data_IF_912397632767
#
_entry.id   IF_912397632767
#
_cell.length_a   1.000
_cell.length_b   1.000
_cell.length_c   1.000
_cell.angle_alpha   90.00
_cell.angle_beta   90.00
_cell.angle_gamma   90.00
#
_symmetry.space_group_name_H-M   'P 1'
#
loop_
_entity.id
_entity.type
_entity.pdbx_description
1 polymer ?
#
# COMPACT_ATOMS: atom_id res chain seq x y z
N UNK A 1 -8.37 -32.29 5.07
CA UNK A 1 -7.89 -30.97 5.25
C UNK A 1 -8.82 -30.75 5.98
N UNK A 2 -8.77 -29.59 6.92
CA UNK A 2 -9.17 -28.32 8.20
C UNK A 2 -10.31 -27.77 6.87
N UNK A 3 -11.69 -28.08 7.23
CA UNK A 3 -12.73 -27.19 6.29
C UNK A 3 -12.39 -25.69 6.61
N UNK A 4 -12.31 -24.99 5.35
CA UNK A 4 -12.18 -23.62 5.76
C UNK A 4 -13.84 -23.14 5.56
N UNK A 5 -13.68 -22.67 6.50
CA UNK A 5 -15.15 -22.11 7.03
C UNK A 5 -15.49 -20.76 6.86
N UNK A 6 -16.51 -20.22 6.32
CA UNK A 6 -17.06 -19.37 5.57
C UNK A 6 -16.81 -18.03 6.62
N UNK A 7 -16.55 -16.87 6.28
CA UNK A 7 -16.59 -15.92 6.67
C UNK A 7 -17.74 -15.38 7.89
N UNK A 8 -19.19 -15.61 7.00
CA UNK A 8 -19.97 -15.28 7.73
C UNK A 8 -20.52 -16.36 8.76
N UNK A 9 -19.36 -17.49 8.86
CA UNK A 9 -19.64 -18.32 10.06
C UNK A 9 -19.02 -17.62 11.71
N UNK A 10 -17.96 -16.84 11.23
CA UNK A 10 -17.11 -16.47 12.11
C UNK A 10 -18.04 -15.58 12.85
N UNK A 11 -18.99 -14.84 12.69
CA UNK A 11 -20.20 -13.68 13.08
C UNK A 11 -20.41 -14.34 14.44
N UNK A 12 -19.38 -14.21 15.63
CA UNK A 12 -19.63 -14.74 17.30
C UNK A 12 -20.16 -13.12 17.58
N UNK A 13 -21.05 -12.91 17.77
CA UNK A 13 -21.66 -11.30 17.92
C UNK A 13 -21.76 -11.14 19.31
N UNK A 14 -21.62 -11.37 20.15
CA UNK A 14 -20.95 -11.60 21.35
C UNK A 14 -19.61 -11.25 21.64
N UNK A 15 -18.54 -11.88 20.66
CA UNK A 15 -16.92 -11.54 20.54
C UNK A 15 -16.71 -10.38 20.12
N UNK A 16 -17.36 -10.64 19.01
CA UNK A 16 -17.08 -8.90 18.17
C UNK A 16 -17.82 -7.79 19.19
N UNK A 17 -18.86 -7.84 19.73
CA UNK A 17 -19.22 -7.06 20.90
C UNK A 17 -18.00 -6.48 21.95
N UNK A 18 -17.86 -7.63 22.60
CA UNK A 18 -16.49 -7.44 23.74
C UNK A 18 -15.27 -6.97 22.73
N UNK A 19 -15.01 -7.20 21.75
CA UNK A 19 -13.80 -6.78 21.03
C UNK A 19 -14.19 -4.90 20.80
N UNK A 20 -15.52 -4.85 20.71
CA UNK A 20 -15.38 -3.64 20.08
C UNK A 20 -15.76 -2.79 21.23
N UNK A 21 -16.02 -3.38 23.05
CA UNK A 21 -15.67 -2.54 23.88
C UNK A 21 -14.75 -2.49 24.57
N UNK A 22 -13.72 -3.11 24.30
CA UNK A 22 -12.09 -3.07 24.59
C UNK A 22 -11.21 -2.07 24.20
N UNK A 23 -11.47 -1.99 22.80
CA UNK A 23 -11.18 -1.40 21.83
C UNK A 23 -11.56 0.39 21.83
N UNK A 24 -12.70 0.22 22.42
CA UNK A 24 -13.36 1.60 22.16
C UNK A 24 -11.97 2.77 21.93
N UNK A 25 -11.51 3.02 23.03
CA UNK A 25 -10.72 4.17 23.32
C UNK A 25 -9.65 4.14 22.32
N UNK A 26 -9.29 3.02 21.60
CA UNK A 26 -8.19 3.28 20.47
C UNK A 26 -8.96 3.49 19.33
N UNK A 27 -10.41 2.87 18.91
CA UNK A 27 -11.15 3.11 17.97
C UNK A 27 -11.34 4.68 17.61
N UNK A 28 -11.79 5.21 18.60
CA UNK A 28 -11.74 6.82 19.22
C UNK A 28 -10.93 7.92 18.59
N UNK A 29 -9.75 7.35 18.90
CA UNK A 29 -7.88 8.27 18.59
C UNK A 29 -8.04 7.63 17.18
N UNK A 30 -7.63 6.61 16.59
CA UNK A 30 -7.87 6.13 15.35
C UNK A 30 -8.62 7.14 14.40
N UNK A 31 -9.84 6.84 14.46
CA UNK A 31 -10.73 8.27 13.94
C UNK A 31 -11.05 9.20 13.83
N UNK A 32 -9.97 9.72 14.77
CA UNK A 32 -8.90 11.32 14.98
C UNK A 32 -7.90 11.24 14.03
N UNK A 33 -7.32 10.47 13.59
CA UNK A 33 -5.96 10.29 13.27
C UNK A 33 -5.61 9.64 11.84
N UNK A 34 -6.77 9.14 11.59
CA UNK A 34 -6.90 8.65 10.15
C UNK A 34 -8.29 8.96 9.38
N UNK A 35 -8.38 8.87 7.98
CA UNK A 35 -9.27 9.32 7.05
C UNK A 35 -10.83 8.38 7.54
N UNK A 36 -10.69 7.65 8.53
CA UNK A 36 -11.90 6.86 8.91
C UNK A 36 -12.58 7.31 9.94
N UNK A 37 -14.43 7.43 9.52
CA UNK A 37 -14.75 7.86 10.92
C UNK A 37 -14.97 6.67 11.87
N UNK A 38 -15.53 6.78 13.04
CA UNK A 38 -14.93 5.84 14.05
C UNK A 38 -16.00 4.39 13.91
N UNK A 39 -16.86 4.31 12.94
CA UNK A 39 -17.89 3.19 12.54
C UNK A 39 -17.19 2.30 11.21
N UNK A 40 -15.89 3.17 10.35
CA UNK A 40 -15.12 2.86 9.27
C UNK A 40 -14.04 2.13 9.92
N UNK A 41 -13.52 2.92 11.20
CA UNK A 41 -12.43 1.63 11.82
C UNK A 41 -12.93 0.61 12.84
N UNK A 42 -14.16 1.01 13.01
CA UNK A 42 -14.69 -0.88 13.76
C UNK A 42 -15.01 -1.59 12.36
N UNK A 43 -15.62 -1.29 11.33
CA UNK A 43 -15.45 -2.75 10.54
C UNK A 43 -14.22 -2.69 10.19
N UNK A 44 -12.94 -2.01 9.83
CA UNK A 44 -11.49 -2.49 9.53
C UNK A 44 -10.75 -2.93 10.53
N UNK A 45 -11.25 -3.18 11.66
CA UNK A 45 -10.79 -3.56 13.10
C UNK A 45 -11.41 -4.99 13.01
N UNK A 46 -12.20 -4.98 12.94
CA UNK A 46 -13.00 -6.77 12.37
C UNK A 46 -12.45 -7.42 11.70
N UNK A 47 -12.66 -6.61 10.47
CA UNK A 47 -11.47 -7.48 9.11
C UNK A 47 -10.52 -7.65 9.46
N UNK A 48 -9.39 -6.97 10.35
CA UNK A 48 -8.14 -7.32 10.94
C UNK A 48 -8.38 -8.53 11.95
N UNK A 49 -8.85 -8.72 12.69
CA UNK A 49 -9.60 -9.76 13.62
C UNK A 49 -9.58 -10.70 12.60
N UNK A 50 -10.66 -10.86 11.86
CA UNK A 50 -10.84 -11.83 11.65
C UNK A 50 -9.88 -12.56 10.80
N UNK A 51 -9.17 -11.88 9.85
CA UNK A 51 -8.12 -12.56 9.09
C UNK A 51 -6.92 -12.64 9.49
N UNK A 52 -6.85 -12.07 11.15
CA UNK A 52 -5.96 -12.96 12.29
C UNK A 52 -6.75 -14.38 12.80
N UNK A 53 -8.17 -14.25 12.77
CA UNK A 53 -8.54 -15.43 13.69
C UNK A 53 -8.45 -16.95 12.14
N UNK A 54 -8.26 -16.40 11.03
CA UNK A 54 -8.44 -17.64 10.12
C UNK A 54 -7.14 -17.64 9.40
N UNK A 55 -6.58 -16.98 8.66
CA UNK A 55 -5.19 -16.77 8.03
C UNK A 55 -4.16 -16.76 9.32
N UNK A 56 -4.23 -16.65 10.70
CA UNK A 56 -2.88 -16.09 11.51
C UNK A 56 -2.47 -14.75 11.18
N UNK A 57 -1.41 -14.17 12.20
CA UNK A 57 -1.38 -12.96 12.49
C UNK A 57 -0.87 -12.76 10.55
N UNK A 58 -1.29 -11.26 10.45
CA UNK A 58 -1.03 -10.86 8.96
C UNK A 58 0.29 -10.66 8.91
N UNK A 59 1.27 -11.63 8.26
CA UNK A 59 2.72 -11.16 7.53
C UNK A 59 2.21 -11.11 6.40
N UNK A 60 3.84 -11.14 6.12
CA UNK A 60 4.21 -10.22 4.64
C UNK A 60 3.04 -11.08 3.49
N UNK A 61 3.25 -12.41 3.33
CA UNK A 61 2.42 -13.47 2.49
C UNK A 61 1.22 -13.20 2.83
N UNK A 62 0.30 -13.05 4.17
CA UNK A 62 -0.94 -12.58 3.97
C UNK A 62 -1.18 -11.30 3.52
N UNK A 63 -0.24 -10.26 3.87
CA UNK A 63 -0.98 -9.17 3.30
C UNK A 63 -0.70 -9.28 1.87
N UNK A 64 0.03 -9.71 1.22
CA UNK A 64 0.19 -9.76 -0.35
C UNK A 64 -1.06 -10.73 -0.76
N UNK A 65 -1.69 -12.12 0.03
CA UNK A 65 -2.90 -12.49 -0.58
C UNK A 65 -4.06 -11.33 -0.64
N UNK A 66 -3.90 -10.76 0.82
CA UNK A 66 -5.24 -9.48 0.85
C UNK A 66 -5.05 -8.69 -0.14
N UNK A 67 -3.70 -7.65 -0.12
CA UNK A 67 -4.06 -6.93 -1.44
C UNK A 67 -4.52 -7.55 -3.05
N UNK A 68 -3.65 -8.85 -3.02
CA UNK A 68 -4.16 -9.83 -4.46
C UNK A 68 -5.32 -9.83 -4.50
N UNK A 69 -6.30 -10.17 -3.37
CA UNK A 69 -7.52 -11.00 -3.25
C UNK A 69 -8.68 -9.33 -3.12
N UNK A 70 -8.11 -8.57 -2.40
CA UNK A 70 -9.34 -7.07 -1.75
C UNK A 70 -9.20 -6.32 -2.74
N UNK A 71 -7.63 -6.09 -3.43
CA UNK A 71 -7.34 -5.12 -4.23
C UNK A 71 -6.93 -4.96 -5.90
N UNK A 72 -7.21 -6.45 -6.15
CA UNK A 72 -6.76 -7.06 -7.67
C UNK A 72 -5.11 -6.64 -7.83
N UNK A 73 -4.12 -7.02 -6.79
CA UNK A 73 -2.74 -6.95 -7.23
C UNK A 73 -2.48 -8.38 -7.78
N UNK A 74 -2.85 -8.33 -8.78
CA UNK A 74 -2.75 -9.41 -9.57
C UNK A 74 -1.63 -10.28 -10.38
N UNK A 75 -0.52 -9.09 -10.74
CA UNK A 75 0.70 -9.65 -10.94
C UNK A 75 1.79 -9.88 -10.66
N UNK A 76 2.66 -10.49 -10.54
CA UNK A 76 4.04 -10.98 -10.00
C UNK A 76 4.66 -9.50 -9.36
N UNK A 77 4.89 -8.49 -10.88
CA UNK A 77 5.35 -6.80 -10.14
C UNK A 77 4.62 -6.67 -9.63
N UNK A 78 2.49 -6.44 -9.07
CA UNK A 78 2.43 -5.88 -7.83
C UNK A 78 2.59 -6.41 -6.78
N UNK A 79 2.75 -7.32 -6.53
CA UNK A 79 3.71 -8.32 -5.60
C UNK A 79 4.74 -8.04 -5.28
N UNK A 80 5.94 -7.76 -5.96
CA UNK A 80 6.97 -6.97 -5.26
C UNK A 80 6.85 -5.41 -4.86
N UNK A 81 5.78 -4.93 -5.03
CA UNK A 81 5.45 -3.54 -4.58
C UNK A 81 4.45 -3.69 -3.44
N UNK A 82 3.55 -4.67 -3.48
CA UNK A 82 3.07 -5.05 -2.04
C UNK A 82 3.75 -5.44 -0.99
N UNK A 83 4.92 -6.50 -0.95
CA UNK A 83 5.76 -6.40 -0.21
C UNK A 83 6.98 -5.05 0.68
N UNK A 84 6.87 -4.19 -0.68
CA UNK A 84 7.81 -2.92 -0.20
C UNK A 84 6.54 -2.21 0.85
N UNK A 85 5.08 -2.14 0.11
CA UNK A 85 3.76 -1.71 0.80
C UNK A 85 4.36 -1.88 2.30
N UNK A 86 4.10 -3.45 2.41
CA UNK A 86 4.33 -4.28 3.86
C UNK A 86 5.44 -3.34 4.59
N UNK A 87 6.59 -3.00 4.02
CA UNK A 87 7.43 -2.96 4.86
C UNK A 87 7.36 -1.19 5.36
N UNK A 88 6.43 -0.42 4.66
CA UNK A 88 6.07 0.95 4.94
C UNK A 88 5.19 1.19 6.16
N UNK A 89 3.91 -0.20 5.78
CA UNK A 89 3.36 -0.21 6.96
C UNK A 89 3.59 -0.60 8.13
N UNK A 90 4.34 -1.71 7.87
CA UNK A 90 5.49 -2.19 9.74
C UNK A 90 6.51 -1.68 9.92
N UNK A 91 5.98 -0.53 11.06
CA UNK A 91 6.73 0.75 10.91
C UNK A 91 7.62 0.19 11.95
N UNK A 92 6.97 -1.22 12.86
CA UNK A 92 8.33 -1.11 13.68
C UNK A 92 9.07 -2.56 13.99
N UNK A 93 9.43 -2.49 12.14
CA UNK A 93 9.93 -4.08 11.89
C UNK A 93 9.47 -5.43 12.36
N UNK A 94 8.01 -5.66 12.87
CA UNK A 94 7.59 -6.62 13.68
C UNK A 94 7.12 -7.89 13.29
N UNK A 95 6.94 -7.94 11.43
CA UNK A 95 7.09 -8.81 10.63
C UNK A 95 5.61 -9.26 10.54
N UNK A 96 4.73 -9.03 10.91
CA UNK A 96 3.30 -8.85 11.30
C UNK A 96 2.95 -7.42 11.27
N UNK A 97 1.63 -6.81 10.80
CA UNK A 97 0.71 -5.50 10.86
C UNK A 97 -0.18 -6.24 11.83
N UNK A 98 -0.16 -5.20 13.10
CA UNK A 98 -1.31 -5.03 14.11
C UNK A 98 -2.24 -4.39 13.61
N UNK A 99 -3.41 -4.12 14.08
CA UNK A 99 -4.47 -3.71 13.96
C UNK A 99 -4.21 -2.46 13.53
N UNK A 100 -3.77 -1.48 14.48
CA UNK A 100 -3.41 0.09 14.36
C UNK A 100 -2.80 0.23 13.36
N UNK A 101 -1.66 -0.44 12.97
CA UNK A 101 -0.83 -0.05 11.23
C UNK A 101 -1.35 -0.38 10.09
N UNK A 102 -3.20 -1.86 10.58
CA UNK A 102 -3.48 -1.89 9.32
C UNK A 102 -4.26 -1.24 9.19
N UNK A 103 -5.33 -0.20 10.27
CA UNK A 103 -6.10 1.21 9.62
C UNK A 103 -5.56 2.11 9.27
N UNK A 104 -4.07 2.46 10.02
CA UNK A 104 -3.30 3.40 9.28
C UNK A 104 -2.96 3.53 7.75
N UNK A 105 -2.57 2.10 7.92
CA UNK A 105 -1.97 2.01 6.52
C UNK A 105 -3.43 1.83 5.18
N UNK A 106 -4.46 1.60 5.63
CA UNK A 106 -5.60 1.63 4.52
C UNK A 106 -6.44 2.58 4.54
N UNK A 107 -5.82 4.22 5.84
CA UNK A 107 -6.37 5.16 5.38
C UNK A 107 -5.55 5.86 4.71
N UNK A 108 -4.03 5.64 3.94
CA UNK A 108 -3.32 6.23 2.97
C UNK A 108 -3.44 5.61 1.85
N UNK A 109 -3.65 4.18 1.88
CA UNK A 109 -3.83 3.52 0.62
C UNK A 109 -5.30 3.91 -0.10
N UNK A 110 -5.74 3.78 0.40
CA UNK A 110 -7.82 4.51 0.36
C UNK A 110 -8.41 5.68 0.18
N UNK A 111 -7.72 6.53 1.01
CA UNK A 111 -8.01 7.91 1.35
C UNK A 111 -7.48 8.68 1.06
N UNK A 112 -5.64 8.65 1.38
CA UNK A 112 -4.34 9.68 1.91
C UNK A 112 -4.68 10.85 0.47
N UNK A 113 -4.78 12.37 1.48
CA UNK A 113 -4.54 13.10 0.44
C UNK A 113 -3.68 12.87 -0.73
N UNK A 114 -3.25 13.82 -1.51
CA UNK A 114 -1.76 14.12 -2.41
C UNK A 114 -0.83 14.17 -1.59
N UNK A 115 -0.64 14.28 -0.64
CA UNK A 115 0.74 14.81 0.09
C UNK A 115 1.23 13.43 0.81
N UNK A 116 0.38 12.93 1.62
CA UNK A 116 0.51 11.33 1.97
C UNK A 116 0.76 10.56 1.20
N UNK A 117 0.17 10.11 -0.18
CA UNK A 117 0.36 9.19 -1.47
C UNK A 117 1.73 9.84 -1.64
N UNK A 118 1.97 10.95 -2.15
CA UNK A 118 3.64 10.93 -2.25
C UNK A 118 4.43 10.81 -0.94
N UNK A 119 4.51 10.91 0.15
CA UNK A 119 5.32 10.65 0.93
C UNK A 119 5.30 9.05 1.06
N UNK A 120 4.07 8.34 0.80
CA UNK A 120 4.16 6.85 1.31
C UNK A 120 4.58 6.13 -0.10
N UNK A 121 4.50 6.26 -1.42
CA UNK A 121 4.88 5.82 -2.44
C UNK A 121 6.08 5.84 -2.65
N UNK A 122 6.74 7.25 -2.06
CA UNK A 122 8.26 7.62 -1.81
C UNK A 122 9.28 6.69 -1.11
N UNK A 123 8.60 6.20 0.00
CA UNK A 123 8.87 5.55 1.08
C UNK A 123 8.76 3.59 0.55
N UNK A 124 7.92 3.72 -0.13
CA UNK A 124 7.54 2.04 -1.08
C UNK A 124 8.98 1.97 -2.03
N UNK A 125 9.06 2.87 -2.80
CA UNK A 125 9.98 3.31 -3.56
C UNK A 125 11.90 3.44 -3.47
N UNK A 126 11.73 4.05 -1.99
CA UNK A 126 13.30 4.09 -1.25
C UNK A 126 13.41 2.78 -0.85
N UNK A 127 13.64 1.86 -1.01
CA UNK A 127 13.69 0.06 -0.15
C UNK A 127 14.47 0.22 0.90
N UNK A 128 15.72 0.23 0.71
CA UNK A 128 16.82 0.54 1.35
C UNK A 128 16.79 1.85 2.56
N UNK A 129 15.81 2.56 2.31
CA UNK A 129 15.48 4.17 3.59
C UNK A 129 16.70 5.00 3.06
N UNK A 130 17.38 5.18 2.12
CA UNK A 130 18.92 5.95 2.30
C UNK A 130 18.30 7.32 2.08
N UNK A 131 16.97 7.66 1.89
CA UNK A 131 16.54 9.47 1.75
C UNK A 131 16.91 9.42 0.59
N UNK A 132 17.71 9.25 -0.14
CA UNK A 132 17.96 9.43 -1.55
C UNK A 132 18.23 8.29 -2.83
N UNK A 133 17.12 8.59 -2.98
CA UNK A 133 16.60 6.95 -4.31
C UNK A 133 17.60 7.37 -5.58
N UNK A 134 18.57 6.16 -5.84
CA UNK A 134 19.71 6.12 -6.97
C UNK A 134 19.47 5.61 -7.82
N UNK A 135 19.82 5.39 -9.03
CA UNK A 135 19.95 4.19 -10.22
C UNK A 135 19.91 2.68 -9.49
N UNK A 136 20.94 2.63 -8.76
CA UNK A 136 21.03 1.16 -8.64
C UNK A 136 19.56 0.81 -7.68
N UNK A 137 19.40 1.11 -6.89
CA UNK A 137 17.99 1.26 -6.05
C UNK A 137 16.53 1.49 -6.64
N UNK A 138 16.74 2.19 -8.19
CA UNK A 138 15.69 2.44 -8.97
C UNK A 138 15.45 1.37 -9.94
N UNK A 139 16.91 0.72 -10.75
CA UNK A 139 16.63 -0.65 -11.16
C UNK A 139 15.85 -1.69 -11.12
N UNK A 140 16.07 -2.47 -9.89
CA UNK A 140 15.30 -3.91 -9.74
C UNK A 140 13.88 -3.65 -9.51
N UNK A 141 13.49 -2.45 -9.68
CA UNK A 141 12.01 -2.10 -9.29
C UNK A 141 11.58 -1.72 -10.86
N UNK A 142 12.14 -0.99 -11.64
CA UNK A 142 11.19 -0.59 -12.81
C UNK A 142 12.03 -1.90 -13.85
N UNK A 143 12.58 -2.78 -13.64
CA UNK A 143 12.88 -3.79 -14.53
C UNK A 143 12.23 -5.04 -14.01
N UNK A 144 11.40 -5.47 -12.88
CA UNK A 144 10.45 -6.02 -12.49
C UNK A 144 9.27 -5.44 -13.47
N UNK A 145 8.83 -4.12 -13.17
CA UNK A 145 7.76 -3.61 -13.97
C UNK A 145 7.58 -3.88 -15.78
N UNK A 146 8.96 -3.71 -15.93
CA UNK A 146 8.93 -3.95 -17.59
C UNK A 146 8.95 -5.44 -18.18
N UNK A 147 9.30 -6.68 -17.39
CA UNK A 147 9.52 -7.95 -17.70
C UNK A 147 8.48 -8.29 -19.08
N UNK A 148 7.49 -7.59 -18.90
CA UNK A 148 6.85 -7.80 -19.95
C UNK A 148 6.97 -7.30 -21.63
N UNK A 149 7.91 -6.46 -21.83
CA UNK A 149 8.86 -6.10 -22.73
C UNK A 149 9.90 -6.90 -23.76
N UNK A 150 10.02 -7.80 -22.68
CA UNK A 150 10.64 -8.62 -22.69
C UNK A 150 11.17 -9.20 -24.54
N UNK A 151 10.54 -9.04 -25.55
CA UNK A 151 10.61 -8.84 -27.08
C UNK A 151 11.66 -7.56 -27.66
N UNK A 152 12.49 -7.14 -26.76
CA UNK A 152 13.71 -6.88 -27.18
C UNK A 152 15.16 -7.29 -27.36
N UNK A 153 15.94 -6.94 -28.18
CA UNK A 153 16.73 -7.78 -28.09
C UNK A 153 18.06 -7.64 -26.24
N UNK A 154 17.59 -6.26 -25.96
CA UNK A 154 18.33 -5.83 -24.56
C UNK A 154 17.92 -5.22 -24.12
N UNK A 155 16.69 -5.94 -23.53
CA UNK A 155 15.80 -5.28 -22.06
C UNK A 155 16.55 -4.83 -21.13
N UNK A 156 17.47 -5.11 -20.60
CA UNK A 156 17.94 -4.56 -19.45
C UNK A 156 18.72 -2.79 -19.58
N UNK A 157 19.10 -2.88 -21.26
CA UNK A 157 19.54 -1.49 -21.76
C UNK A 157 18.31 -0.10 -22.11
N UNK A 158 17.16 -0.63 -22.61
CA UNK A 158 15.95 0.23 -22.58
C UNK A 158 15.32 -0.03 -20.87
N UNK A 159 15.39 -0.35 -19.68
CA UNK A 159 15.20 -0.49 -18.25
C UNK A 159 15.98 1.08 -18.17
N UNK A 160 17.57 0.77 -18.46
CA UNK A 160 18.64 1.92 -18.18
C UNK A 160 18.25 3.14 -18.68
N UNK A 161 17.84 3.07 -19.62
CA UNK A 161 17.45 4.60 -20.66
C UNK A 161 16.14 4.98 -20.24
N UNK A 162 15.71 4.58 -19.35
CA UNK A 162 13.87 4.92 -19.16
C UNK A 162 14.21 5.21 -17.99
N UNK A 163 15.05 4.53 -16.79
CA UNK A 163 15.73 5.48 -15.55
C UNK A 163 16.49 6.97 -15.39
N UNK A 164 17.07 6.35 -16.46
CA UNK A 164 18.39 8.18 -16.74
C UNK A 164 16.68 8.73 -17.33
N UNK A 165 16.09 9.07 -18.13
CA UNK A 165 15.03 9.47 -18.50
C UNK A 165 13.86 10.09 -17.50
N UNK A 166 13.72 9.25 -15.96
CA UNK A 166 12.85 9.21 -15.19
C UNK A 166 13.48 10.09 -14.39
N UNK A 167 15.23 9.56 -13.96
CA UNK A 167 16.03 10.67 -13.03
C UNK A 167 15.32 12.10 -13.37
N UNK A 168 16.34 12.81 -14.84
CA UNK A 168 16.24 13.52 -15.34
C UNK A 168 14.69 14.94 -14.97
N UNK A 169 13.91 14.26 -14.51
CA UNK A 169 12.01 14.34 -14.34
C UNK A 169 12.09 14.39 -12.90
N UNK A 170 12.94 13.18 -12.35
CA UNK A 170 12.83 13.36 -10.93
C UNK A 170 13.71 14.25 -10.29
N UNK A 171 14.78 14.33 -10.36
CA UNK A 171 15.63 14.83 -9.78
C UNK A 171 16.25 16.40 -10.08
N UNK A 172 15.48 16.96 -9.30
CA UNK A 172 15.13 18.70 -9.56
C UNK A 172 16.58 19.43 -9.23
N UNK A 173 17.72 19.15 -8.27
CA UNK A 173 18.33 19.55 -8.26
C UNK A 173 19.52 19.18 -8.56
N UNK A 174 19.60 17.80 -9.46
CA UNK A 174 20.77 17.10 -10.29
C UNK A 174 21.81 16.67 -9.29
N UNK A 175 21.32 16.11 -8.17
CA UNK A 175 22.81 15.78 -7.13
C UNK A 175 22.74 14.16 -7.29
N UNK A 176 22.18 13.65 -8.42
CA UNK A 176 22.29 12.34 -9.09
C UNK A 176 21.54 11.18 -8.57
N UNK A 177 20.96 12.09 -7.26
CA UNK A 177 19.95 10.94 -6.11
C UNK A 177 18.22 11.85 -6.63
N UNK A 178 17.45 11.21 -5.85
CA UNK A 178 16.20 11.67 -6.10
C UNK A 178 15.79 11.58 -4.45
N UNK A 179 15.79 12.68 -4.13
CA UNK A 179 14.93 12.68 -2.48
C UNK A 179 13.72 13.22 -2.53
N UNK A 180 13.22 12.92 -0.91
CA UNK A 180 11.45 13.18 -1.12
C UNK A 180 11.38 14.72 -1.59
N UNK A 181 11.78 15.29 -1.48
CA UNK A 181 11.52 16.76 -2.01
C UNK A 181 11.47 16.94 -3.29
N UNK A 182 12.45 16.40 -3.69
CA UNK A 182 12.77 16.39 -5.24
C UNK A 182 11.62 15.36 -6.01
N UNK A 183 11.19 14.04 -5.52
CA UNK A 183 9.85 13.51 -5.58
C UNK A 183 8.40 14.40 -5.39
N UNK A 184 8.51 15.27 -3.97
CA UNK A 184 7.35 15.78 -4.09
C UNK A 184 7.32 16.90 -4.95
N UNK A 185 8.14 17.69 -5.30
CA UNK A 185 8.28 18.78 -6.67
C UNK A 185 8.14 17.86 -7.40
N UNK A 186 8.08 16.62 -8.29
CA UNK A 186 8.03 16.85 -9.73
C UNK A 186 6.98 15.79 -9.47
N UNK A 187 5.93 15.07 -8.34
CA UNK A 187 4.90 14.89 -8.84
C UNK A 187 3.61 16.16 -8.47
N UNK A 188 4.02 17.04 -7.84
CA UNK A 188 3.53 18.35 -8.20
C UNK A 188 3.21 19.22 -8.98
N UNK A 189 5.13 19.63 -9.14
CA UNK A 189 4.45 20.58 -10.00
C UNK A 189 4.85 20.32 -11.70
N UNK A 190 5.43 19.41 -11.49
CA UNK A 190 6.07 18.39 -13.15
C UNK A 190 4.51 17.58 -13.89
N UNK A 191 4.42 16.72 -12.91
CA UNK A 191 2.82 15.69 -13.59
C UNK A 191 2.45 14.94 -12.31
N UNK A 192 1.68 14.98 -12.19
CA UNK A 192 0.74 13.76 -11.38
C UNK A 192 0.98 12.33 -11.34
N UNK A 193 1.18 11.83 -13.20
CA UNK A 193 1.13 10.60 -13.34
C UNK A 193 2.42 9.84 -12.21
N UNK A 194 3.69 11.08 -12.19
CA UNK A 194 4.93 10.58 -11.83
C UNK A 194 4.96 9.87 -10.10
N UNK A 195 3.78 10.07 -9.64
CA UNK A 195 3.32 9.01 -8.48
C UNK A 195 3.54 7.74 -8.54
N UNK A 196 3.13 7.44 -9.48
CA UNK A 196 3.00 6.13 -9.90
C UNK A 196 4.53 5.24 -10.46
N UNK A 197 5.66 6.15 -10.85
CA UNK A 197 6.31 5.94 -11.89
C UNK A 197 6.93 4.87 -12.34
N UNK A 198 6.88 4.08 -10.31
CA UNK A 198 7.77 3.05 -10.47
C UNK A 198 6.34 1.92 -10.33
N UNK A 199 5.78 1.72 -10.73
CA UNK A 199 4.83 0.84 -10.96
C UNK A 199 3.27 1.36 -9.67
N UNK A 200 2.32 0.64 -9.66
CA UNK A 200 1.37 0.82 -9.22
C UNK A 200 1.29 0.34 -7.52
N UNK A 201 1.29 1.61 -7.12
CA UNK A 201 1.20 1.67 -5.25
C UNK A 201 -0.14 1.18 -4.75
N UNK A 202 -1.20 2.37 -5.53
CA UNK A 202 -2.10 1.96 -4.56
C UNK A 202 -3.32 1.64 -5.74
N UNK A 203 -4.15 1.30 -5.21
CA UNK A 203 -5.48 0.11 -5.49
C UNK A 203 -6.37 1.36 -6.94
N UNK A 204 -6.77 0.56 -8.07
CA UNK A 204 -7.56 1.20 -9.20
C UNK A 204 -8.58 1.68 -8.09
N UNK A 205 -9.41 2.83 -9.45
CA UNK A 205 -10.27 3.25 -8.51
C UNK A 205 -11.43 2.36 -8.22
N UNK A 206 -11.87 1.19 -9.09
CA UNK A 206 -13.28 -0.10 -9.12
C UNK A 206 -12.43 -0.74 -7.82
N UNK A 207 -11.14 -1.32 -7.66
CA UNK A 207 -10.95 -1.80 -6.27
C UNK A 207 -10.93 -1.35 -5.30
N UNK A 208 -10.50 -0.01 -5.25
CA UNK A 208 -10.85 1.14 -3.97
C UNK A 208 -12.42 0.93 -3.91
N UNK A 209 -13.30 1.37 -4.79
CA UNK A 209 -14.64 1.66 -4.45
C UNK A 209 -15.42 -0.32 -4.19
N UNK A 210 -15.29 -0.75 -4.84
CA UNK A 210 -15.35 -2.14 -3.99
C UNK A 210 -15.29 -2.63 -2.84
N UNK A 211 -13.70 -2.79 -2.19
CA UNK A 211 -13.51 -2.56 -1.41
C UNK A 211 -14.44 -1.63 0.25
N UNK A 212 -14.00 -0.25 -0.30
CA UNK A 212 -14.75 0.56 0.50
C UNK A 212 -16.43 -0.01 0.79
N UNK A 213 -16.92 -0.09 -0.04
CA UNK A 213 -18.63 -0.50 -0.55
C UNK A 213 -18.58 -1.54 0.52
N UNK A 214 -17.98 -2.47 1.44
CA UNK A 214 -18.26 -3.68 1.77
C UNK A 214 -18.37 -3.95 3.11
N UNK A 215 -17.80 -2.21 3.95
CA UNK A 215 -17.79 -1.28 5.15
C UNK A 215 -18.54 0.08 5.27
N UNK A 216 -18.76 0.67 4.07
CA UNK A 216 -18.98 1.97 4.52
C UNK A 216 -19.64 2.40 3.15
N UNK A 217 -20.45 3.75 2.82
CA UNK A 217 -21.59 4.30 2.37
C UNK A 217 -20.66 5.29 1.77
N UNK A 218 -19.37 5.79 2.37
CA UNK A 218 -18.69 7.43 2.69
C UNK A 218 -17.49 6.53 1.65
N UNK A 219 -18.38 5.60 0.33
CA UNK A 219 -17.20 5.46 -0.59
C UNK A 219 -17.05 6.71 -1.62
N UNK A 220 -17.19 8.20 -1.44
CA UNK A 220 -16.95 9.09 -2.16
C UNK A 220 -17.57 9.39 -3.52
N UNK A 221 -17.66 10.57 -4.12
CA UNK A 221 -18.11 10.73 -5.32
C UNK A 221 -16.80 10.87 -6.31
N UNK A 222 -15.97 9.87 -7.00
CA UNK A 222 -15.03 9.97 -8.23
C UNK A 222 -15.72 10.29 -9.78
#
# INVERSE_FOLDING_TARGET
>A
MPVEQPIDMLNDTLKEIVFRTKNQHKFKRLARTTHFDQREVEALAIIHNKCVQTLGPISRLIFRDIFHAGFDFTENIRHLLVDKMFSVVDKRNTLQIPMEQWIEGLSIILRGTQDEKIRFAYQVYDHMRTHRMKKEQIFPIMRGCLIKLQNDENPDEAVKDLIDLLLRKLDVDRDGAVSAEDFRIAVTDRSPLLLECMGPVFPSREARHNFLSTFTDRVGRY
#
